data_IF_407453580844
#
_entry.id   IF_407453580844
#
_cell.length_a   1.000
_cell.length_b   1.000
_cell.length_c   1.000
_cell.angle_alpha   90.00
_cell.angle_beta   90.00
_cell.angle_gamma   90.00
#
_symmetry.space_group_name_H-M   'P 1'
#
loop_
_entity.id
_entity.type
_entity.pdbx_description
1 polymer ?
#
# COMPACT_ATOMS: atom_id res chain seq x y z
N UNK A 1 -21.70 -13.23 8.01
CA UNK A 1 -21.05 -11.92 7.35
C UNK A 1 -20.19 -12.12 6.42
N UNK A 2 -20.70 -10.72 5.15
CA UNK A 2 -20.76 -10.63 3.88
C UNK A 2 -19.78 -10.07 3.70
N UNK A 3 -18.33 -11.08 3.24
CA UNK A 3 -17.19 -10.54 2.34
C UNK A 3 -17.86 -10.01 1.39
N UNK A 4 -17.18 -8.13 1.58
CA UNK A 4 -17.90 -7.35 0.26
C UNK A 4 -16.96 -7.61 -0.98
N UNK A 5 -17.80 -8.69 -1.71
CA UNK A 5 -17.67 -8.91 -3.09
C UNK A 5 -17.38 -7.67 -4.16
N UNK A 6 -18.64 -6.78 -3.44
CA UNK A 6 -18.73 -5.75 -4.70
C UNK A 6 -17.26 -4.54 -3.85
N UNK A 7 -16.27 -4.76 -2.82
CA UNK A 7 -15.15 -3.47 -2.50
C UNK A 7 -13.96 -4.53 -3.31
N UNK A 8 -13.76 -5.74 -3.52
CA UNK A 8 -13.18 -6.72 -4.08
C UNK A 8 -13.02 -6.05 -5.55
N UNK A 9 -14.32 -6.31 -6.40
CA UNK A 9 -14.31 -5.48 -7.51
C UNK A 9 -14.39 -4.34 -7.64
N UNK A 10 -14.24 -3.15 -6.56
CA UNK A 10 -14.34 -1.53 -6.78
C UNK A 10 -12.08 -1.57 -6.90
N UNK A 11 -11.77 -1.97 -5.80
CA UNK A 11 -10.31 -2.40 -5.27
C UNK A 11 -9.56 -3.23 -6.98
N UNK A 12 -10.29 -4.38 -7.15
CA UNK A 12 -9.40 -4.81 -8.45
C UNK A 12 -10.29 -4.16 -9.98
N UNK A 13 -11.33 -3.45 -10.30
CA UNK A 13 -11.62 -2.38 -10.76
C UNK A 13 -10.79 -1.17 -11.49
N UNK A 14 -10.61 -0.96 -10.20
CA UNK A 14 -9.42 0.58 -9.87
C UNK A 14 -7.95 -0.02 -10.11
N UNK A 15 -7.93 -1.10 -9.43
CA UNK A 15 -6.29 -1.52 -9.49
C UNK A 15 -6.38 -2.26 -11.13
N UNK A 16 -6.12 -1.74 -11.62
CA UNK A 16 -5.83 -2.68 -13.14
C UNK A 16 -4.33 -3.79 -12.57
N UNK A 17 -3.47 -4.19 -12.68
CA UNK A 17 -2.51 -4.98 -12.61
C UNK A 17 -1.74 -5.36 -13.34
N UNK A 18 -0.49 -5.14 -14.05
CA UNK A 18 0.44 -6.00 -15.33
C UNK A 18 0.56 -7.03 -14.71
N UNK A 19 0.45 -7.87 -13.94
CA UNK A 19 0.53 -9.06 -12.94
C UNK A 19 -0.16 -9.52 -12.05
N UNK A 20 -0.91 -10.51 -12.24
CA UNK A 20 -1.94 -10.57 -10.97
C UNK A 20 -1.13 -11.69 -10.15
N UNK A 21 -0.37 -12.43 -11.09
CA UNK A 21 0.36 -14.02 -10.30
C UNK A 21 1.06 -13.02 -9.32
N UNK A 22 1.74 -11.83 -9.58
CA UNK A 22 2.39 -11.73 -8.69
C UNK A 22 1.63 -10.96 -7.09
N UNK A 23 0.66 -11.09 -7.09
CA UNK A 23 -0.56 -10.17 -6.63
C UNK A 23 -0.49 -11.14 -5.42
N UNK A 24 -0.64 -12.50 -5.47
CA UNK A 24 -0.98 -13.74 -4.53
C UNK A 24 -0.80 -13.12 -3.07
N UNK A 25 -0.02 -12.72 -2.62
CA UNK A 25 0.49 -12.65 -1.95
C UNK A 25 0.88 -10.87 -0.85
N UNK A 26 -0.23 -10.06 -1.58
CA UNK A 26 -0.80 -8.87 -1.50
C UNK A 26 -2.75 -8.58 -1.14
N UNK A 27 -2.71 -7.89 0.09
CA UNK A 27 -3.91 -8.27 0.32
C UNK A 27 -4.11 -6.79 0.62
N UNK A 28 -5.29 -5.66 0.00
CA UNK A 28 -5.21 -4.41 -0.29
C UNK A 28 -6.69 -4.22 0.74
N UNK A 29 -7.24 -3.02 1.80
CA UNK A 29 -8.10 -2.74 2.17
C UNK A 29 -8.03 -0.93 2.31
N UNK A 30 -8.95 -0.47 1.14
CA UNK A 30 -9.28 0.88 1.49
C UNK A 30 -10.65 1.10 2.63
N UNK A 31 -9.98 1.75 3.77
CA UNK A 31 -10.94 1.79 4.97
C UNK A 31 -11.34 3.44 5.30
N UNK A 32 -12.70 3.29 5.75
CA UNK A 32 -13.04 4.56 6.22
C UNK A 32 -11.86 4.68 7.56
N UNK A 33 -11.62 5.77 7.57
CA UNK A 33 -10.25 6.21 8.83
C UNK A 33 -10.39 8.17 9.44
N UNK A 34 -11.43 8.58 8.83
CA UNK A 34 -11.40 9.80 8.81
C UNK A 34 -9.96 10.67 8.39
N UNK A 35 -9.33 10.51 7.44
CA UNK A 35 -8.42 10.91 6.68
C UNK A 35 -8.90 12.44 5.95
N UNK A 36 -7.93 13.41 5.66
CA UNK A 36 -8.28 14.79 5.56
C UNK A 36 -9.05 14.73 4.20
N UNK A 37 -9.86 14.87 3.66
CA UNK A 37 -10.20 15.39 2.24
C UNK A 37 -8.88 15.57 1.16
N UNK A 38 -8.64 15.33 0.20
CA UNK A 38 -7.85 16.06 -1.03
C UNK A 38 -6.68 15.27 -0.93
N UNK A 39 -6.57 13.83 -0.46
CA UNK A 39 -5.51 12.63 -0.36
C UNK A 39 -5.90 11.60 0.45
N UNK A 40 -5.11 10.97 0.67
CA UNK A 40 -5.36 9.73 1.50
C UNK A 40 -4.14 8.97 1.93
N UNK A 41 -4.24 8.19 2.89
CA UNK A 41 -2.92 8.13 3.97
C UNK A 41 -2.93 6.07 3.53
N UNK A 42 -1.51 5.89 3.15
CA UNK A 42 -1.33 5.05 2.57
C UNK A 42 -0.53 3.81 4.05
N UNK A 43 -0.73 2.25 4.38
CA UNK A 43 -0.33 1.89 5.49
C UNK A 43 0.32 0.57 4.62
N UNK A 44 1.51 0.46 4.76
CA UNK A 44 2.26 -0.68 4.66
C UNK A 44 2.29 -1.85 5.60
N UNK A 45 2.12 -3.00 5.55
CA UNK A 45 1.99 -3.62 7.17
C UNK A 45 2.95 -4.96 6.15
N UNK A 46 3.75 -5.37 6.91
CA UNK A 46 4.81 -6.60 6.61
C UNK A 46 4.46 -7.32 8.04
N UNK A 47 5.32 -8.50 7.22
CA UNK A 47 5.73 -9.71 8.59
C UNK A 47 7.17 -9.06 9.33
N UNK A 48 7.36 -9.01 10.08
CA UNK A 48 8.98 -8.85 10.97
C UNK A 48 10.07 -9.70 10.46
N UNK A 49 10.21 -10.15 9.86
CA UNK A 49 10.49 -12.05 9.43
C UNK A 49 11.08 -11.59 7.89
N UNK A 50 9.80 -10.49 7.05
CA UNK A 50 9.94 -10.77 5.82
C UNK A 50 11.49 -9.95 4.91
N UNK A 51 11.33 -10.79 3.76
CA UNK A 51 12.13 -9.47 2.89
C UNK A 51 11.61 -7.96 3.25
N UNK A 52 12.64 -7.08 3.55
CA UNK A 52 12.05 -6.10 2.86
C UNK A 52 10.89 -5.53 1.59
N UNK A 53 9.76 -4.48 1.81
CA UNK A 53 9.16 -4.22 1.03
C UNK A 53 8.67 -3.05 0.90
N UNK A 54 8.69 -2.41 -0.58
CA UNK A 54 8.24 -1.11 -0.40
C UNK A 54 7.28 -0.75 -1.59
N UNK A 55 6.52 1.04 -1.19
CA UNK A 55 5.93 1.05 -2.41
C UNK A 55 6.53 2.50 -2.89
N UNK A 56 6.55 2.76 -3.95
CA UNK A 56 7.16 3.91 -4.22
C UNK A 56 5.86 4.68 -4.94
N UNK A 57 6.03 5.68 -4.42
CA UNK A 57 4.58 6.72 -4.84
C UNK A 57 5.00 8.07 -5.90
N UNK A 58 4.48 7.35 -7.10
CA UNK A 58 4.73 8.73 -7.94
C UNK A 58 3.51 9.79 -8.47
N UNK A 59 3.89 11.25 -7.74
CA UNK A 59 2.95 12.06 -8.28
C UNK A 59 3.92 13.33 -8.96
N UNK A 60 3.09 14.32 -9.39
CA UNK A 60 3.44 15.39 -9.97
C UNK A 60 4.35 16.29 -8.95
N UNK A 61 3.71 16.68 -7.50
CA UNK A 61 3.91 17.14 -6.45
C UNK A 61 5.31 17.00 -6.09
N UNK A 62 5.71 15.52 -6.30
CA UNK A 62 7.56 14.89 -5.81
C UNK A 62 7.88 15.86 -6.97
N UNK A 63 7.89 16.05 -8.02
CA UNK A 63 8.66 16.42 -9.04
C UNK A 63 9.95 18.06 -8.17
N UNK A 64 9.26 19.22 -7.46
CA UNK A 64 10.01 19.68 -6.81
C UNK A 64 10.86 19.64 -5.46
N UNK A 65 10.76 18.33 -5.34
CA UNK A 65 11.32 18.08 -4.06
C UNK A 65 12.86 17.17 -4.47
N UNK A 66 13.33 16.97 -5.77
CA UNK A 66 14.15 16.41 -6.66
C UNK A 66 14.59 15.21 -6.40
N UNK A 67 13.40 14.75 -5.67
CA UNK A 67 12.96 13.03 -5.67
C UNK A 67 11.48 12.89 -6.85
N UNK A 68 11.40 11.78 -7.70
CA UNK A 68 10.73 11.89 -8.77
C UNK A 68 9.40 10.85 -7.67
N UNK A 69 9.56 10.72 -6.50
CA UNK A 69 8.85 9.81 -6.24
C UNK A 69 8.91 10.25 -4.44
N UNK A 70 7.63 9.78 -3.24
CA UNK A 70 8.06 9.20 -1.57
C UNK A 70 7.96 7.80 -1.86
N UNK A 71 8.18 7.31 -0.64
CA UNK A 71 8.49 5.63 -0.22
C UNK A 71 8.05 5.20 1.12
N UNK A 72 7.14 4.07 1.30
CA UNK A 72 7.18 3.93 2.58
C UNK A 72 7.35 2.70 2.53
N UNK A 73 8.28 1.81 3.34
CA UNK A 73 9.34 0.85 3.47
C UNK A 73 8.71 -0.01 5.04
N UNK A 74 8.74 -1.18 4.55
CA UNK A 74 8.56 -2.49 5.80
C UNK A 74 8.94 -3.54 5.76
N UNK A 75 9.26 -4.12 6.41
CA UNK A 75 10.27 -5.64 6.73
C UNK A 75 10.78 -5.99 7.71
N UNK A 76 11.87 -7.11 7.16
CA UNK A 76 13.10 -7.35 8.60
C UNK A 76 14.17 -6.26 8.80
N UNK A 77 14.32 -5.11 8.32
CA UNK A 77 15.15 -4.21 8.39
C UNK A 77 14.70 -2.51 8.33
N UNK A 78 13.35 -2.72 7.78
CA UNK A 78 12.19 -1.09 7.65
C UNK A 78 11.29 -1.09 8.44
N UNK A 79 10.61 0.08 8.70
CA UNK A 79 9.56 0.35 9.07
C UNK A 79 9.80 0.06 10.79
N UNK A 80 9.15 0.52 11.34
CA UNK A 80 8.50 0.22 13.06
C UNK A 80 7.77 -0.89 13.12
N UNK A 81 7.70 -1.21 14.42
CA UNK A 81 7.36 -2.73 14.83
C UNK A 81 6.25 -2.12 15.00
N UNK A 82 4.54 -2.66 14.79
CA UNK A 82 3.87 -2.24 15.37
C UNK A 82 3.07 -2.18 16.65
N UNK A 83 2.51 -1.53 17.43
CA UNK A 83 2.51 -1.36 18.90
C UNK A 83 1.72 -2.50 19.47
N UNK A 84 0.33 -3.02 18.35
CA UNK A 84 -0.14 -4.88 19.14
C UNK A 84 0.69 -5.30 18.51
N UNK A 85 1.47 -5.77 17.78
CA UNK A 85 1.83 -7.28 17.43
C UNK A 85 3.47 -6.66 16.70
N UNK A 86 4.34 -6.97 17.51
CA UNK A 86 5.76 -6.74 16.76
C UNK A 86 6.04 -7.64 15.85
N UNK A 87 5.17 -9.03 15.46
CA UNK A 87 5.61 -9.64 14.62
C UNK A 87 5.39 -9.06 12.84
N UNK A 88 4.85 -8.05 13.31
CA UNK A 88 4.75 -7.06 12.18
C UNK A 88 5.41 -5.69 12.27
N UNK A 89 5.96 -4.65 10.98
CA UNK A 89 6.39 -4.23 10.58
C UNK A 89 5.52 -3.04 9.97
N UNK A 90 5.63 -1.66 10.05
CA UNK A 90 4.58 -1.00 9.51
C UNK A 90 5.25 0.35 9.11
N UNK A 91 4.10 0.99 8.34
CA UNK A 91 5.24 2.24 7.65
C UNK A 91 3.83 2.50 7.09
N UNK A 92 4.23 4.33 6.83
CA UNK A 92 2.85 5.15 6.22
C UNK A 92 3.11 6.22 5.76
N UNK A 93 1.98 6.83 5.13
CA UNK A 93 2.75 8.12 4.29
C UNK A 93 1.43 8.86 3.88
N UNK A 94 1.21 9.95 4.05
CA UNK A 94 0.14 10.47 3.51
C UNK A 94 0.54 11.34 1.82
N UNK A 95 -0.72 10.37 1.29
CA UNK A 95 -0.31 11.05 -0.23
C UNK A 95 -1.75 12.34 -0.83
N UNK A 96 -0.75 13.30 -0.93
CA UNK A 96 -1.77 14.28 -1.19
C UNK A 96 -2.28 14.11 -2.81
N UNK A 97 -3.54 14.61 -2.97
CA UNK A 97 -3.92 14.47 -4.69
C UNK A 97 -3.14 15.40 -5.57
N UNK A 98 -2.36 15.35 -6.66
CA UNK A 98 -1.70 16.59 -7.54
C UNK A 98 -2.85 17.16 -7.87
N UNK A 99 -2.78 18.43 -8.00
CA UNK A 99 -3.04 19.38 -8.68
C UNK A 99 -3.44 19.16 -9.65
N UNK A 100 -3.07 18.86 -10.62
CA UNK A 100 -3.33 18.85 -12.26
C UNK A 100 -3.81 17.11 -12.42
N UNK A 101 -3.96 16.95 -13.97
CA UNK A 101 -5.08 15.66 -14.17
C UNK A 101 -3.97 14.19 -14.03
N UNK A 102 -2.39 14.17 -13.29
CA UNK A 102 -2.35 13.28 -13.41
C UNK A 102 -2.11 12.24 -12.79
N UNK A 103 -1.93 10.59 -13.21
CA UNK A 103 -2.67 9.82 -12.33
C UNK A 103 -1.22 9.56 -10.95
N UNK A 104 -2.01 9.56 -9.76
CA UNK A 104 -0.64 9.32 -8.70
C UNK A 104 -0.21 7.32 -8.93
N UNK A 105 0.68 7.09 -9.27
CA UNK A 105 1.07 5.46 -9.60
C UNK A 105 2.04 4.92 -8.40
N UNK A 106 0.95 3.98 -7.72
CA UNK A 106 1.46 3.39 -6.83
C UNK A 106 2.79 2.20 -7.28
N UNK A 107 4.33 1.68 -7.28
CA UNK A 107 4.36 0.89 -7.30
C UNK A 107 5.13 -0.29 -6.01
N UNK A 108 4.72 -1.20 -6.49
CA UNK A 108 5.20 -2.54 -5.00
C UNK A 108 6.22 -2.98 -5.63
N UNK A 109 7.84 -2.31 -5.11
CA UNK A 109 8.86 -2.82 -5.28
C UNK A 109 9.39 -4.13 -4.20
N UNK A 110 10.29 -5.15 -4.45
CA UNK A 110 11.15 -6.25 -3.72
C UNK A 110 12.23 -6.26 -4.12
N UNK A 111 12.86 -6.34 -3.10
CA UNK A 111 14.49 -6.49 -3.40
C UNK A 111 14.88 -7.70 -4.50
N UNK A 112 15.39 -7.61 -5.54
CA UNK A 112 15.75 -8.47 -6.09
C UNK A 112 17.37 -9.35 -6.15
N UNK A 113 18.24 -9.51 -7.17
CA UNK A 113 19.76 -9.93 -7.17
C UNK A 113 20.51 -8.98 -6.45
N UNK A 114 21.35 -9.19 -5.74
CA UNK A 114 21.77 -7.70 -4.96
C UNK A 114 22.11 -6.50 -4.75
N UNK A 115 20.35 -6.86 -4.30
CA UNK A 115 19.72 -5.73 -3.61
C UNK A 115 19.70 -5.12 -4.25
N UNK A 116 19.27 -4.57 -5.46
CA UNK A 116 18.26 -4.14 -6.04
C UNK A 116 17.10 -3.58 -5.85
N UNK A 117 16.39 -2.88 -5.98
CA UNK A 117 14.99 -2.94 -5.90
C UNK A 117 14.39 -3.12 -7.19
N UNK A 118 13.19 -4.26 -7.37
CA UNK A 118 12.60 -4.73 -8.52
C UNK A 118 11.32 -4.09 -8.48
N UNK A 119 10.84 -3.14 -9.43
CA UNK A 119 9.06 -3.32 -9.53
C UNK A 119 8.81 -5.34 -9.49
N UNK A 120 7.78 -5.21 -8.72
CA UNK A 120 6.55 -6.19 -8.69
C UNK A 120 6.07 -6.01 -9.64
N UNK A 121 4.75 -4.79 -9.43
CA UNK A 121 3.87 -4.65 -10.01
C UNK A 121 3.48 -3.15 -9.76
N UNK A 122 2.42 -2.49 -10.40
CA UNK A 122 2.14 -0.99 -10.54
C UNK A 122 0.56 -0.92 -10.24
N UNK A 123 0.10 0.04 -9.87
CA UNK A 123 -1.29 0.62 -9.81
C UNK A 123 -1.31 2.24 -9.78
N UNK A 124 -2.03 2.48 -11.24
CA UNK A 124 -2.61 3.54 -11.08
C UNK A 124 -3.82 4.14 -10.59
N UNK A 125 -3.85 5.33 -10.03
CA UNK A 125 -5.00 6.30 -9.06
C UNK A 125 -5.46 7.35 -10.61
N UNK A 126 -6.19 6.94 -11.84
CA UNK A 126 -6.41 8.29 -12.71
C UNK A 126 -7.47 9.32 -11.78
N UNK A 127 -7.61 10.25 -12.31
CA UNK A 127 -8.07 11.64 -11.60
C UNK A 127 -9.83 11.48 -10.60
N UNK A 128 -10.43 10.23 -11.99
CA UNK A 128 -11.70 10.35 -11.91
C UNK A 128 -11.76 9.11 -10.45
N UNK A 129 -11.27 8.12 -9.98
CA UNK A 129 -10.88 8.02 -9.18
C UNK A 129 -10.58 8.60 -7.90
N UNK A 130 -9.93 9.60 -7.54
CA UNK A 130 -9.70 9.85 -6.83
C UNK A 130 -10.96 10.34 -5.24
N UNK A 131 -11.60 10.54 -6.29
CA UNK A 131 -13.25 10.56 -5.19
C UNK A 131 -13.42 9.57 -4.03
N UNK A 132 -12.97 8.11 -4.54
CA UNK A 132 -13.46 7.13 -3.89
C UNK A 132 -12.38 7.01 -2.58
N UNK A 133 -11.83 7.52 -2.71
CA UNK A 133 -10.69 7.67 -1.50
C UNK A 133 -10.69 8.77 -0.51
N UNK A 134 -11.93 9.60 -0.63
CA UNK A 134 -11.88 10.92 0.24
C UNK A 134 -12.28 10.22 1.53
N UNK A 135 -11.96 10.54 2.61
CA UNK A 135 -12.33 10.32 4.12
C UNK A 135 -11.20 8.92 4.17
N UNK A 136 -10.82 8.37 3.33
CA UNK A 136 -10.27 6.65 3.68
C UNK A 136 -9.09 6.50 3.75
N UNK A 137 -8.27 5.37 4.11
CA UNK A 137 -6.63 4.82 4.17
C UNK A 137 -6.80 4.14 3.47
N UNK A 138 -5.79 3.73 2.90
CA UNK A 138 -5.54 2.33 1.73
C UNK A 138 -4.72 1.74 3.04
N UNK A 139 -4.88 0.53 3.45
CA UNK A 139 -4.15 -0.56 4.01
C UNK A 139 -3.80 -1.71 3.25
N UNK A 140 -2.53 -1.82 3.42
CA UNK A 140 -1.62 -2.87 2.50
C UNK A 140 -0.50 -4.02 3.08
N UNK A 141 -1.24 -5.13 3.15
CA UNK A 141 -0.71 -6.14 3.73
C UNK A 141 0.04 -6.62 2.82
N UNK A 142 1.41 -6.78 2.94
CA UNK A 142 2.43 -7.70 1.96
C UNK A 142 2.68 -9.22 2.56
N UNK A 143 2.42 -10.32 2.37
CA UNK A 143 2.78 -11.14 3.28
C UNK A 143 4.25 -11.81 2.52
N UNK A 144 5.07 -12.87 3.60
CA UNK A 144 5.88 -13.36 2.67
C UNK A 144 5.64 -14.41 1.08
N UNK A 145 6.48 -14.44 0.61
CA UNK A 145 5.89 -15.67 -0.52
C UNK A 145 5.86 -16.90 -0.10
N UNK A 146 3.93 -16.95 -0.63
CA UNK A 146 3.55 -18.13 -0.62
C UNK A 146 3.16 -18.31 1.33
N UNK A 147 3.28 -17.85 2.21
CA UNK A 147 2.33 -17.44 3.57
C UNK A 147 0.94 -17.38 3.71
N UNK A 148 0.58 -16.57 2.69
CA UNK A 148 -0.69 -15.82 2.74
C UNK A 148 -1.31 -15.18 4.06
N UNK A 149 -0.76 -14.83 5.11
CA UNK A 149 -0.54 -14.63 6.21
C UNK A 149 -1.94 -13.87 6.25
N UNK A 150 -1.97 -12.45 5.39
CA UNK A 150 -2.90 -11.57 5.25
C UNK A 150 -4.09 -12.00 4.96
N UNK A 151 -4.39 -13.08 4.49
CA UNK A 151 -5.55 -13.83 3.83
C UNK A 151 -6.87 -13.95 5.66
N UNK A 152 -6.10 -14.12 6.03
CA UNK A 152 -7.01 -13.93 7.32
C UNK A 152 -7.18 -12.45 7.58
N UNK A 153 -8.24 -12.36 7.75
CA UNK A 153 -8.92 -10.67 7.96
C UNK A 153 -8.18 -10.71 9.55
N UNK A 154 -8.24 -12.03 10.41
CA UNK A 154 -7.51 -11.26 11.58
C UNK A 154 -6.31 -11.19 12.02
N UNK A 155 -5.53 -11.13 10.86
CA UNK A 155 -3.95 -10.77 10.31
C UNK A 155 -3.90 -9.09 10.46
N UNK A 156 -5.33 -8.74 9.76
CA UNK A 156 -4.87 -7.01 9.32
C UNK A 156 -5.14 -6.38 10.06
N UNK A 157 -4.26 -5.89 10.79
CA UNK A 157 -3.86 -4.57 12.15
C UNK A 157 -4.74 -3.47 10.93
N UNK A 158 -5.00 -2.42 12.18
CA UNK A 158 -5.27 -1.09 11.48
C UNK A 158 -4.92 -0.41 12.52
N UNK A 159 -4.93 1.35 11.78
CA UNK A 159 -4.43 2.35 12.76
C UNK A 159 -4.43 2.32 14.17
N UNK A 160 -5.01 2.13 15.21
CA UNK A 160 -5.14 1.94 16.23
C UNK A 160 -4.54 0.79 17.14
N UNK A 161 -3.98 -0.01 16.23
CA UNK A 161 -3.13 -1.47 16.39
C UNK A 161 -1.41 -1.16 16.48
N UNK A 162 -1.72 -0.47 14.82
CA UNK A 162 0.02 0.01 14.50
C UNK A 162 0.54 0.77 15.19
N UNK A 163 -0.05 2.01 16.09
CA UNK A 163 1.06 2.76 16.74
C UNK A 163 0.61 3.23 17.94
#
# INVERSE_FOLDING_TARGET
MMVPYRFLNIVNGLIKSSNEAAMKDVVYELVDDDEKVGGFKIYLIVESTAWNKAIRIYNSDHVDSGLDYCEVKAGDSTGKPATSDPKYKVDSERINWPKNDDPVRLCFMKPGAFGVWTTVYDINIPKEDRTKFGGKALYIYWSNDGTKLFSEPANRLKKGKLY
#
